data_IF_188795823292
#
_entry.id   IF_188795823292
#
_cell.length_a   1.000
_cell.length_b   1.000
_cell.length_c   1.000
_cell.angle_alpha   90.00
_cell.angle_beta   90.00
_cell.angle_gamma   90.00
#
_symmetry.space_group_name_H-M   'P 1'
#
loop_
_entity.id
_entity.type
_entity.pdbx_description
1 polymer ?
#
# COMPACT_ATOMS: atom_id res chain seq x y z
N UNK A 1 16.12 -10.61 5.63
CA UNK A 1 16.36 -9.48 6.43
C UNK A 1 16.15 -7.87 5.87
N UNK A 2 16.76 -7.59 4.85
CA UNK A 2 16.62 -5.99 4.77
C UNK A 2 14.77 -5.54 4.83
N UNK A 3 13.90 -6.26 4.58
CA UNK A 3 12.55 -6.14 4.33
C UNK A 3 12.29 -5.87 5.96
N UNK A 4 12.56 -6.63 7.02
CA UNK A 4 12.34 -7.10 7.86
C UNK A 4 12.90 -5.80 9.13
N UNK A 5 14.47 -5.30 8.82
CA UNK A 5 15.10 -4.21 9.04
C UNK A 5 14.39 -2.76 9.13
N UNK A 6 13.79 -2.61 7.52
CA UNK A 6 13.09 -1.62 7.13
C UNK A 6 11.72 -1.36 7.89
N UNK A 7 11.40 -2.43 7.89
CA UNK A 7 9.45 -2.37 9.14
C UNK A 7 10.11 -2.43 9.77
N UNK A 8 11.20 -3.07 10.82
CA UNK A 8 11.04 -2.34 12.20
C UNK A 8 11.31 -0.81 12.35
N UNK A 9 12.49 -0.34 11.20
CA UNK A 9 12.88 1.04 11.67
C UNK A 9 11.51 2.14 11.43
N UNK A 10 10.70 1.88 10.70
CA UNK A 10 9.76 2.89 10.22
C UNK A 10 8.67 2.42 11.35
N UNK A 11 8.67 0.85 12.31
CA UNK A 11 7.63 0.59 13.88
C UNK A 11 8.24 1.64 14.14
N UNK A 12 9.78 1.63 14.67
CA UNK A 12 10.41 2.59 15.72
C UNK A 12 10.09 3.95 15.72
N UNK A 13 10.43 4.15 14.41
CA UNK A 13 9.83 5.24 14.16
C UNK A 13 8.48 6.36 13.89
N UNK A 14 8.06 5.59 14.27
CA UNK A 14 6.91 5.74 13.88
C UNK A 14 5.43 5.30 15.27
N UNK A 15 6.12 4.58 16.11
CA UNK A 15 5.69 4.47 17.15
C UNK A 15 4.51 2.93 16.23
N UNK A 16 5.02 1.62 15.44
CA UNK A 16 3.87 1.35 15.10
C UNK A 16 2.62 2.11 14.50
N UNK A 17 2.31 3.31 13.74
CA UNK A 17 1.57 3.86 13.15
C UNK A 17 1.74 3.81 11.53
N UNK A 18 2.85 3.67 10.80
CA UNK A 18 3.00 3.55 9.50
C UNK A 18 3.49 1.90 9.52
N UNK A 19 2.26 1.73 8.24
CA UNK A 19 2.68 0.03 7.58
C UNK A 19 3.66 0.50 6.39
N UNK A 20 4.96 -0.45 6.55
CA UNK A 20 5.52 -0.70 5.20
C UNK A 20 5.54 -2.24 4.70
N UNK A 21 5.15 -1.95 3.54
CA UNK A 21 5.18 -2.91 2.42
C UNK A 21 6.23 -2.82 1.35
N UNK A 22 6.96 -4.27 0.98
CA UNK A 22 8.02 -4.12 -0.01
C UNK A 22 7.70 -5.25 -0.94
N UNK A 23 7.15 -4.96 -2.64
CA UNK A 23 6.83 -5.50 -3.30
C UNK A 23 8.59 -6.06 -4.39
N UNK A 24 8.75 -7.07 -4.54
CA UNK A 24 10.29 -6.98 -4.99
C UNK A 24 10.39 -6.93 -6.43
N UNK A 25 9.06 -7.33 -6.98
CA UNK A 25 8.59 -7.50 -8.72
C UNK A 25 7.03 -7.54 -8.63
N UNK A 26 6.57 -7.07 -9.77
CA UNK A 26 5.00 -7.35 -10.18
C UNK A 26 4.68 -8.17 -10.74
N UNK A 27 5.05 -9.67 -10.17
CA UNK A 27 4.47 -10.88 -10.47
C UNK A 27 3.57 -11.39 -9.48
N UNK A 28 2.64 -12.34 -9.63
CA UNK A 28 1.44 -12.95 -8.89
C UNK A 28 2.20 -13.45 -7.51
N UNK A 29 2.93 -14.07 -7.46
CA UNK A 29 3.25 -14.46 -5.74
C UNK A 29 3.21 -13.43 -5.19
N UNK A 30 4.04 -12.10 -5.69
CA UNK A 30 4.44 -10.54 -4.90
C UNK A 30 3.09 -10.28 -4.63
N UNK A 31 2.19 -9.90 -5.78
CA UNK A 31 0.68 -9.52 -5.39
C UNK A 31 -0.28 -10.13 -4.17
N UNK A 32 0.17 -11.66 -4.35
CA UNK A 32 -0.99 -11.83 -3.03
C UNK A 32 -0.23 -11.99 -1.66
N UNK A 33 1.12 -11.89 -2.04
CA UNK A 33 1.56 -11.27 -0.28
C UNK A 33 1.06 -10.11 -0.36
N UNK A 34 1.71 -8.95 -1.15
CA UNK A 34 0.97 -7.66 -1.19
C UNK A 34 -0.29 -7.29 -0.57
N UNK A 35 -1.21 -8.04 -1.08
CA UNK A 35 -2.75 -8.22 -0.59
C UNK A 35 -3.31 -9.07 0.71
N UNK A 36 -2.28 -9.62 1.19
CA UNK A 36 -1.94 -10.28 2.27
C UNK A 36 -1.85 -9.30 3.31
N UNK A 37 -0.45 -8.75 3.31
CA UNK A 37 0.40 -7.69 4.33
C UNK A 37 -0.99 -6.47 4.08
N UNK A 38 -1.51 -5.84 2.90
CA UNK A 38 -2.68 -5.10 3.65
C UNK A 38 -3.58 -5.58 4.12
N UNK A 39 -4.39 -6.59 3.92
CA UNK A 39 -5.50 -6.51 4.96
C UNK A 39 -5.32 -7.36 6.15
N UNK A 40 -4.30 -7.88 6.87
CA UNK A 40 -3.72 -8.59 8.13
C UNK A 40 -2.71 -7.29 8.77
N UNK A 41 -2.02 -6.32 7.92
CA UNK A 41 -1.26 -5.32 8.70
C UNK A 41 -2.02 -3.82 8.28
N UNK A 42 -1.34 -3.58 7.45
CA UNK A 42 -2.10 -1.82 7.04
C UNK A 42 -3.60 -1.87 7.02
N UNK A 43 -4.66 -2.44 7.16
CA UNK A 43 -5.37 -1.93 7.90
C UNK A 43 -5.42 -1.28 8.84
N UNK A 44 -4.50 -2.20 10.35
CA UNK A 44 -4.33 -1.67 11.49
C UNK A 44 -3.59 -0.16 11.45
N UNK A 45 -2.79 0.14 10.79
CA UNK A 45 -2.19 1.06 10.61
C UNK A 45 -2.36 2.43 9.87
N UNK A 46 -2.09 3.55 10.50
CA UNK A 46 -2.60 5.24 10.20
C UNK A 46 -1.87 5.58 9.10
N UNK A 47 -0.76 5.34 8.36
CA UNK A 47 -0.69 5.10 6.82
C UNK A 47 -0.02 3.86 6.27
N UNK A 48 0.79 4.28 5.17
CA UNK A 48 1.17 3.16 4.61
C UNK A 48 2.80 3.86 3.77
N UNK A 49 3.85 3.05 3.90
CA UNK A 49 4.84 3.38 2.88
C UNK A 49 4.53 2.01 1.95
N UNK A 50 4.78 1.82 0.18
CA UNK A 50 4.76 1.25 -0.50
C UNK A 50 6.25 1.17 -0.85
N UNK A 51 7.10 0.22 -0.93
CA UNK A 51 8.55 0.08 -1.42
C UNK A 51 8.27 -0.93 -2.85
N UNK A 52 8.95 0.29 -3.57
CA UNK A 52 9.08 -0.71 -5.47
C UNK A 52 10.62 -0.37 -5.45
N UNK A 53 11.82 0.37 -4.63
CA UNK A 53 12.92 -0.16 -5.39
C UNK A 53 12.99 -1.61 -5.22
N UNK A 54 13.94 -1.17 -6.25
CA UNK A 54 15.05 -2.49 -7.00
C UNK A 54 13.69 -3.39 -7.79
N UNK A 55 12.68 -2.90 -7.73
CA UNK A 55 11.46 -3.76 -8.37
C UNK A 55 11.57 -4.25 -9.42
N UNK A 56 11.97 -5.28 -10.20
CA UNK A 56 12.16 -5.91 -11.83
C UNK A 56 10.83 -6.09 -12.72
N UNK A 57 9.72 -5.51 -12.31
CA UNK A 57 8.16 -5.54 -12.94
C UNK A 57 7.51 -6.40 -13.20
N UNK A 58 6.86 -6.46 -14.25
CA UNK A 58 6.16 -8.15 -14.12
C UNK A 58 4.78 -7.21 -14.52
N UNK A 59 3.19 -7.77 -14.49
CA UNK A 59 2.06 -7.50 -14.82
C UNK A 59 0.82 -7.27 -13.87
N UNK A 60 1.28 -6.75 -13.29
CA UNK A 60 -0.20 -7.16 -12.12
C UNK A 60 -0.36 -5.32 -11.34
N UNK A 61 0.37 -4.50 -12.37
CA UNK A 61 0.47 -2.96 -11.89
C UNK A 61 -1.04 -2.71 -11.44
N UNK A 62 -2.01 -3.03 -12.55
CA UNK A 62 -3.65 -3.01 -12.29
C UNK A 62 -4.12 -3.36 -11.43
N UNK A 63 -3.88 -4.38 -10.28
CA UNK A 63 -4.72 -5.06 -9.62
C UNK A 63 -4.13 -4.20 -8.06
N UNK A 64 -2.69 -3.90 -8.30
CA UNK A 64 -2.33 -3.24 -6.92
C UNK A 64 -2.67 -1.78 -7.34
N UNK A 65 -2.83 -1.19 -8.32
CA UNK A 65 -3.43 0.73 -8.50
C UNK A 65 -4.88 0.28 -7.94
N UNK A 66 -5.74 -0.67 -8.51
CA UNK A 66 -7.25 -1.00 -7.99
C UNK A 66 -6.95 -0.80 -6.58
N UNK A 67 -6.21 -2.00 -6.20
CA UNK A 67 -6.31 -1.87 -4.16
C UNK A 67 -6.09 -0.78 -3.39
N UNK A 68 -5.17 0.07 -4.19
CA UNK A 68 -4.96 1.28 -3.51
C UNK A 68 -5.75 2.46 -3.53
N UNK A 69 -6.20 2.12 -4.57
CA UNK A 69 -7.47 3.31 -4.55
C UNK A 69 -8.96 3.22 -3.93
N UNK A 70 -8.88 2.25 -3.31
CA UNK A 70 -10.51 1.88 -2.80
C UNK A 70 -10.77 2.54 -1.71
N UNK A 71 -11.61 3.34 -1.97
CA UNK A 71 -12.21 4.20 -0.66
C UNK A 71 -13.26 4.16 -0.29
N UNK A 72 -13.96 4.76 0.85
CA UNK A 72 -15.14 4.46 1.59
C UNK A 72 -16.04 5.11 0.55
N UNK A 73 -17.25 4.56 0.39
CA UNK A 73 -18.86 4.81 -0.27
C UNK A 73 -19.35 5.00 0.96
N UNK A 74 -19.54 4.72 1.87
CA UNK A 74 -20.35 4.99 2.81
C UNK A 74 -20.33 4.79 3.97
N UNK A 75 -20.72 4.92 5.34
CA UNK A 75 -20.98 4.82 6.36
C UNK A 75 -21.78 4.22 6.74
N UNK A 76 -21.95 3.13 7.76
CA UNK A 76 -23.13 2.83 8.33
C UNK A 76 -22.74 2.32 9.82
N UNK A 77 -23.45 2.51 11.15
CA UNK A 77 -24.07 1.83 12.22
C UNK A 77 -24.89 0.59 12.50
N UNK A 78 -24.83 0.07 13.46
CA UNK A 78 -25.55 -0.56 14.18
C UNK A 78 -26.32 0.38 14.79
N UNK A 79 -27.58 0.19 15.58
CA UNK A 79 -28.66 1.05 16.26
C UNK A 79 -27.59 1.14 17.44
N UNK A 80 -27.12 1.34 18.12
CA UNK A 80 -26.33 1.59 19.73
C UNK A 80 -24.50 1.38 19.11
N UNK A 81 -24.32 1.36 17.91
CA UNK A 81 -23.23 1.05 17.62
C UNK A 81 -21.89 2.60 17.44
N UNK A 82 -21.27 2.64 16.78
CA UNK A 82 -20.07 3.61 16.17
C UNK A 82 -20.38 3.72 14.65
N UNK A 83 -20.25 4.58 13.91
CA UNK A 83 -19.75 4.59 12.50
C UNK A 83 -18.93 4.29 11.98
N UNK A 84 -19.18 2.77 10.95
CA UNK A 84 -17.75 2.28 10.35
C UNK A 84 -17.88 2.62 9.19
N UNK A 85 -16.89 2.95 8.31
CA UNK A 85 -16.59 2.81 6.75
C UNK A 85 -16.55 1.53 6.01
N UNK A 86 -17.43 1.93 4.58
CA UNK A 86 -17.96 0.54 3.80
C UNK A 86 -17.14 1.15 2.27
N UNK A 87 -16.75 0.30 1.82
CA UNK A 87 -15.79 -1.12 2.79
C UNK A 87 -15.00 -0.62 3.98
N UNK A 88 -14.93 -1.55 4.81
CA UNK A 88 -14.38 -1.30 5.71
C UNK A 88 -12.71 -1.25 5.87
N UNK A 89 -12.22 -2.08 4.63
CA UNK A 89 -11.05 -1.51 4.11
C UNK A 89 -10.70 -0.26 3.07
N UNK A 90 -9.92 0.66 3.44
CA UNK A 90 -9.88 1.74 2.22
C UNK A 90 -8.87 2.50 2.28
N UNK A 91 -7.53 2.23 1.89
CA UNK A 91 -6.45 2.31 1.35
C UNK A 91 -6.33 3.70 1.22
N UNK A 92 -6.84 4.13 0.24
CA UNK A 92 -7.25 5.95 -0.62
C UNK A 92 -7.31 6.81 0.40
N UNK A 93 -8.01 6.31 1.78
CA UNK A 93 -8.97 7.16 2.44
C UNK A 93 -7.23 7.44 3.70
N UNK A 94 -6.47 6.71 3.51
CA UNK A 94 -5.28 7.45 4.65
C UNK A 94 -3.89 7.41 3.81
N UNK A 95 -2.83 8.29 4.36
CA UNK A 95 -1.57 8.87 3.85
C UNK A 95 -0.92 7.84 3.43
N UNK A 96 -0.66 7.89 2.13
CA UNK A 96 -0.06 6.93 0.91
C UNK A 96 1.39 7.71 0.54
N UNK A 97 2.39 6.78 1.00
CA UNK A 97 4.26 7.31 -0.14
C UNK A 97 4.12 6.07 -0.77
N UNK A 98 4.54 6.04 -1.59
CA UNK A 98 5.52 5.45 -2.65
C UNK A 98 6.91 5.59 -2.73
N UNK A 99 7.78 4.51 -2.68
CA UNK A 99 9.38 4.45 -3.01
C UNK A 99 9.68 3.81 -4.29
N UNK A 100 10.67 4.33 -4.49
CA UNK A 100 10.70 4.25 -6.09
C UNK A 100 12.52 4.33 -5.94
N UNK A 101 13.18 3.78 -7.24
CA UNK A 101 14.46 4.02 -7.78
C UNK A 101 14.96 3.58 -8.96
N UNK A 102 15.82 4.09 -9.30
CA UNK A 102 16.75 3.76 -10.83
C UNK A 102 16.74 2.25 -11.43
N UNK A 103 16.79 1.09 -10.51
CA UNK A 103 16.75 0.18 -10.59
C UNK A 103 15.39 -0.46 -10.64
N UNK A 104 14.11 0.09 -10.37
CA UNK A 104 12.51 -0.27 -10.67
C UNK A 104 12.17 0.26 -12.03
N UNK A 105 11.36 -0.96 -12.15
CA UNK A 105 11.59 -0.81 -13.80
C UNK A 105 10.17 -1.36 -14.46
N UNK A 106 9.86 -1.08 -15.47
CA UNK A 106 8.09 -1.60 -16.16
C UNK A 106 7.16 -1.28 -15.81
N UNK A 107 6.20 -2.76 -15.26
CA UNK A 107 4.99 -2.45 -14.58
C UNK A 107 5.36 -1.44 -12.49
N UNK A 108 6.54 -1.59 -12.54
CA UNK A 108 6.70 -0.84 -11.27
C UNK A 108 6.86 0.77 -11.54
N UNK A 109 7.10 1.09 -12.91
CA UNK A 109 7.24 2.96 -13.17
C UNK A 109 6.10 2.80 -13.55
N UNK A 110 5.17 2.03 -14.22
CA UNK A 110 3.80 1.96 -14.48
C UNK A 110 2.63 2.53 -13.17
N UNK A 111 3.31 1.60 -11.94
CA UNK A 111 2.58 1.71 -11.07
C UNK A 111 2.97 2.77 -10.46
N UNK A 112 4.12 3.56 -10.61
CA UNK A 112 4.18 4.78 -10.17
C UNK A 112 3.56 6.28 -10.52
N UNK A 113 3.70 5.88 -11.95
CA UNK A 113 2.81 6.63 -13.26
C UNK A 113 1.31 7.01 -12.58
N UNK A 114 0.89 5.81 -12.41
CA UNK A 114 -0.83 5.82 -12.22
C UNK A 114 -0.97 6.20 -10.77
N UNK A 115 0.20 5.55 -9.66
CA UNK A 115 -0.02 6.29 -8.14
C UNK A 115 -0.14 7.63 -8.01
N UNK A 116 0.58 8.57 -9.03
CA UNK A 116 0.79 10.21 -8.97
C UNK A 116 -0.50 10.51 -9.91
N UNK A 117 -0.67 9.76 -10.92
CA UNK A 117 -1.85 10.08 -11.85
C UNK A 117 -3.44 10.26 -10.76
N UNK A 118 -3.88 8.92 -10.48
CA UNK A 118 -4.76 8.63 -8.76
C UNK A 118 -4.75 9.78 -7.85
N UNK A 119 -3.79 10.37 -7.98
CA UNK A 119 -3.51 11.28 -6.38
C UNK A 119 -3.67 10.28 -5.15
N UNK A 120 -2.94 9.30 -5.49
CA UNK A 120 -3.08 8.78 -4.39
C UNK A 120 -2.19 8.69 -2.91
N UNK A 121 -1.05 9.53 -3.54
CA UNK A 121 0.04 10.09 -2.50
C UNK A 121 1.12 10.49 -3.23
N UNK A 122 2.21 10.79 -2.60
CA UNK A 122 4.04 11.13 -2.88
C UNK A 122 4.50 9.89 -3.17
N UNK A 123 4.69 10.29 -4.00
CA UNK A 123 6.52 9.01 -4.81
C UNK A 123 7.13 10.05 -4.66
N UNK A 124 8.32 9.21 -4.09
CA UNK A 124 9.72 9.59 -3.66
C UNK A 124 10.48 8.39 -4.09
#
# INVERSE_FOLDING_TARGET
EWIAANQQRVDARSGKRIAYIHMKNMGGGSLEQFLREISSEAIHRDALILDLRYNTGGNVHDRVLQTLSQRPYMQWKYREGTFAPQPNWTPAAKPMILLINAVSLSDAEVTANGFKTLKLGKVI
#
